data_IF_618595267546
#
_entry.id   IF_618595267546
#
_cell.length_a   1.000
_cell.length_b   1.000
_cell.length_c   1.000
_cell.angle_alpha   90.00
_cell.angle_beta   90.00
_cell.angle_gamma   90.00
#
_symmetry.space_group_name_H-M   'P 1'
#
loop_
_entity.id
_entity.type
_entity.pdbx_description
1 polymer ?
#
# COMPACT_ATOMS: atom_id res chain seq x y z
N UNK A 1 -10.38 -14.59 0.50
CA UNK A 1 -10.90 -13.24 0.62
C UNK A 1 -9.66 -12.44 -0.03
N UNK A 2 -10.00 -12.10 -1.35
CA UNK A 2 -8.88 -10.98 -2.06
C UNK A 2 -8.56 -9.63 -1.22
N UNK A 3 -6.92 -9.63 -0.92
CA UNK A 3 -6.49 -8.53 -0.41
C UNK A 3 -5.99 -7.55 -1.45
N UNK A 4 -6.25 -5.85 -1.27
CA UNK A 4 -5.38 -5.03 -2.09
C UNK A 4 -5.34 -5.23 -3.53
N UNK A 5 -6.88 -4.78 -4.19
CA UNK A 5 -6.70 -4.94 -5.85
C UNK A 5 -5.96 -3.10 -6.19
N UNK A 6 -5.24 -3.51 -6.81
CA UNK A 6 -4.58 -2.46 -7.58
C UNK A 6 -5.03 -1.79 -8.72
N UNK A 7 -5.27 -0.66 -9.16
CA UNK A 7 -5.48 0.17 -10.18
C UNK A 7 -4.67 -0.27 -10.96
N UNK A 8 -4.69 0.03 -12.59
CA UNK A 8 -3.44 -0.38 -13.72
C UNK A 8 -3.22 1.22 -13.67
N UNK A 9 -3.76 2.34 -13.68
CA UNK A 9 -3.56 3.78 -13.99
C UNK A 9 -4.01 4.45 -12.75
N UNK A 10 -3.35 6.05 -12.47
CA UNK A 10 -3.78 6.36 -11.86
C UNK A 10 -4.67 7.15 -12.34
N UNK A 11 -5.07 8.40 -11.77
CA UNK A 11 -6.01 9.75 -12.19
C UNK A 11 -5.70 10.45 -13.34
N UNK A 12 -4.39 10.40 -13.64
CA UNK A 12 -3.80 11.14 -15.18
C UNK A 12 -3.28 10.58 -15.76
N UNK A 13 -4.00 9.00 -15.85
CA UNK A 13 -3.90 8.04 -16.41
C UNK A 13 -2.24 7.73 -17.10
N UNK A 14 -1.34 8.06 -15.28
CA UNK A 14 0.08 7.03 -15.51
C UNK A 14 -0.19 5.45 -15.03
N UNK A 15 0.54 4.79 -16.01
CA UNK A 15 0.74 3.62 -15.52
C UNK A 15 0.82 3.33 -14.27
N UNK A 16 0.56 2.16 -13.49
CA UNK A 16 0.39 1.45 -12.11
C UNK A 16 1.08 0.26 -12.26
N UNK A 17 2.10 0.03 -11.72
CA UNK A 17 2.81 -1.46 -11.54
C UNK A 17 1.99 -1.84 -10.40
N UNK A 18 1.93 -3.10 -10.39
CA UNK A 18 1.20 -3.82 -8.90
C UNK A 18 2.64 -4.12 -8.19
N UNK A 19 2.72 -4.69 -7.04
CA UNK A 19 3.67 -4.80 -6.52
C UNK A 19 3.85 -6.48 -6.40
N UNK A 20 5.07 -7.07 -6.67
CA UNK A 20 5.17 -8.50 -6.73
C UNK A 20 4.95 -9.05 -5.90
N UNK A 21 3.96 -10.59 -6.28
CA UNK A 21 3.62 -11.53 -4.82
C UNK A 21 4.60 -11.92 -4.35
N UNK A 22 4.76 -11.91 -2.72
CA UNK A 22 5.73 -12.19 -2.01
C UNK A 22 5.37 -12.32 -0.71
N UNK A 23 6.04 -13.32 0.07
CA UNK A 23 5.97 -13.07 1.46
C UNK A 23 6.40 -11.95 1.79
N UNK A 24 5.52 -11.04 3.29
CA UNK A 24 6.21 -10.03 3.78
C UNK A 24 7.27 -10.21 4.57
N UNK A 25 8.39 -9.74 4.22
CA UNK A 25 9.41 -9.91 4.94
C UNK A 25 9.61 -9.81 6.74
N UNK A 26 10.39 -10.08 7.57
CA UNK A 26 10.23 -9.93 8.85
C UNK A 26 10.45 -7.53 8.76
N UNK A 27 10.27 -7.53 9.44
CA UNK A 27 10.49 -6.02 9.78
C UNK A 27 9.65 -4.96 8.67
N UNK A 28 8.64 -5.56 8.45
CA UNK A 28 7.88 -4.99 6.82
C UNK A 28 6.36 -5.12 7.48
N UNK A 29 5.43 -3.94 6.84
CA UNK A 29 4.53 -4.08 6.59
C UNK A 29 4.00 -4.00 5.42
N UNK A 30 2.84 -4.61 5.00
CA UNK A 30 1.89 -4.13 4.01
C UNK A 30 0.60 -3.17 4.26
N UNK A 31 0.93 -1.90 3.26
CA UNK A 31 -0.22 -0.68 4.01
C UNK A 31 -0.91 -0.65 3.23
N UNK A 32 -2.79 -0.88 3.05
CA UNK A 32 -3.46 0.09 2.10
C UNK A 32 -4.29 0.97 2.60
N UNK A 33 -4.44 2.21 1.83
CA UNK A 33 -5.67 2.84 2.44
C UNK A 33 -6.81 2.42 1.88
N UNK A 34 -7.86 3.30 2.50
CA UNK A 34 -9.01 2.86 2.26
C UNK A 34 -9.94 3.36 0.94
N UNK A 35 -9.35 4.38 0.57
CA UNK A 35 -9.58 4.92 -0.65
C UNK A 35 -9.23 3.43 -1.94
N UNK A 36 -9.72 3.47 -3.08
CA UNK A 36 -9.10 2.85 -4.09
C UNK A 36 -8.33 3.53 -5.04
N UNK A 37 -8.12 5.13 -4.82
CA UNK A 37 -7.47 5.58 -5.10
C UNK A 37 -5.76 6.16 -4.26
N UNK A 38 -5.68 4.88 -3.40
CA UNK A 38 -4.71 5.55 -2.50
C UNK A 38 -3.55 4.92 -3.08
N UNK A 39 -2.27 5.54 -3.15
CA UNK A 39 -1.02 4.87 -3.49
C UNK A 39 -0.20 4.38 -2.99
N UNK A 40 0.06 2.96 -1.93
CA UNK A 40 -0.02 1.92 -0.82
C UNK A 40 0.51 1.26 -1.35
N UNK A 41 0.78 0.24 -0.59
CA UNK A 41 1.34 -1.27 -0.81
C UNK A 41 0.97 -1.89 -2.10
N UNK A 42 -0.30 -2.01 -2.47
CA UNK A 42 -0.76 -2.58 -3.63
C UNK A 42 0.71 -2.21 -5.09
N UNK A 43 1.32 -0.92 -5.25
CA UNK A 43 2.03 -0.85 -5.90
C UNK A 43 3.47 -0.71 -6.03
N UNK A 44 4.26 -2.00 -6.82
CA UNK A 44 5.83 -1.31 -6.84
C UNK A 44 6.47 -0.57 -6.37
N UNK A 45 6.14 0.80 -7.09
CA UNK A 45 6.82 1.77 -6.71
C UNK A 45 6.43 2.43 -5.38
N UNK A 46 4.96 1.83 -4.66
CA UNK A 46 5.46 2.52 -2.85
C UNK A 46 5.92 1.39 -2.33
N UNK A 47 5.67 -0.06 -2.65
CA UNK A 47 6.10 -1.10 -1.88
C UNK A 47 5.83 -1.46 -0.47
N UNK A 48 6.38 -2.26 0.34
CA UNK A 48 6.63 -2.41 1.79
C UNK A 48 6.88 -1.77 2.87
N UNK A 49 6.01 -0.73 3.92
CA UNK A 49 6.76 0.38 4.48
C UNK A 49 7.39 -0.44 5.93
N UNK A 50 9.20 -0.06 5.85
CA UNK A 50 9.81 -0.61 7.16
C UNK A 50 9.00 0.00 8.63
N UNK A 51 8.87 -0.98 9.48
CA UNK A 51 8.69 -0.84 10.83
C UNK A 51 9.23 0.28 11.59
N UNK A 52 10.33 0.40 11.11
CA UNK A 52 11.07 1.92 11.42
C UNK A 52 10.62 3.13 11.67
N UNK A 53 9.95 2.88 10.09
CA UNK A 53 8.88 4.32 9.55
C UNK A 53 7.67 4.46 10.14
N UNK A 54 7.50 4.14 11.10
CA UNK A 54 6.41 4.00 11.55
C UNK A 54 6.20 4.86 12.75
N UNK A 55 5.82 6.07 12.83
CA UNK A 55 6.13 7.32 13.63
C UNK A 55 4.97 6.87 15.12
N UNK A 56 3.65 5.93 14.59
CA UNK A 56 2.30 5.56 15.70
C UNK A 56 1.21 5.28 15.09
N UNK A 57 -0.09 4.82 16.12
CA UNK A 57 -0.82 4.76 15.45
C UNK A 57 -2.01 5.87 15.69
N UNK A 58 -2.66 6.07 14.41
CA UNK A 58 -4.32 6.96 14.92
C UNK A 58 -4.77 6.69 15.53
N UNK A 59 -5.18 7.38 16.07
CA UNK A 59 -6.36 7.77 16.95
C UNK A 59 -7.58 8.36 16.33
N UNK A 60 -8.81 7.68 15.95
CA UNK A 60 -9.75 8.30 15.84
C UNK A 60 -10.46 9.45 16.60
N UNK A 61 -10.79 10.69 15.98
CA UNK A 61 -11.96 11.43 16.31
C UNK A 61 -13.12 11.48 15.76
N UNK A 62 -14.22 11.12 17.21
CA UNK A 62 -15.55 10.84 17.15
C UNK A 62 -16.22 11.77 16.92
#
# INVERSE_FOLDING_TARGET
>A
ETVGVAKTHAYDNRPLAPITPMLIPPGYFYVQGTSPDSFDSRYAASGLVRTDQVIGRALPLF
#
